data_IF_880345567917
#
_entry.id   IF_880345567917
#
_cell.length_a   1.000
_cell.length_b   1.000
_cell.length_c   1.000
_cell.angle_alpha   90.00
_cell.angle_beta   90.00
_cell.angle_gamma   90.00
#
_symmetry.space_group_name_H-M   'P 1'
#
loop_
_entity.id
_entity.type
_entity.pdbx_description
1 polymer ?
#
# COMPACT_ATOMS: atom_id res chain seq x y z
N UNK A 1 -2.27 12.72 -16.00
CA UNK A 1 -1.35 11.59 -16.79
C UNK A 1 -0.87 10.85 -15.65
N UNK A 2 -0.93 9.21 -16.35
CA UNK A 2 -0.32 8.68 -15.21
C UNK A 2 0.88 8.86 -15.47
N UNK A 3 2.02 8.41 -14.29
CA UNK A 3 3.59 8.50 -14.13
C UNK A 3 3.82 7.56 -13.99
N UNK A 4 5.23 6.78 -14.23
CA UNK A 4 6.13 5.70 -14.00
C UNK A 4 7.50 5.76 -13.56
N UNK A 5 7.56 6.18 -12.11
CA UNK A 5 9.03 7.01 -11.17
C UNK A 5 9.75 5.51 -11.25
N UNK A 6 11.17 5.01 -11.86
CA UNK A 6 11.63 3.95 -11.21
C UNK A 6 12.54 4.67 -10.46
N UNK A 7 13.05 3.87 -8.77
CA UNK A 7 13.45 3.79 -8.03
C UNK A 7 15.34 4.10 -8.67
N UNK A 8 15.34 3.52 -9.04
CA UNK A 8 17.08 4.00 -9.84
C UNK A 8 17.43 4.92 -10.42
N UNK A 9 16.32 5.85 -10.62
CA UNK A 9 16.12 7.40 -11.53
C UNK A 9 16.52 8.69 -10.28
N UNK A 10 16.17 7.84 -9.06
CA UNK A 10 15.87 8.44 -7.84
C UNK A 10 17.22 9.00 -7.00
N UNK A 11 18.08 9.77 -6.70
CA UNK A 11 19.23 10.30 -5.41
C UNK A 11 19.18 8.95 -4.61
N UNK A 12 19.79 8.44 -4.13
CA UNK A 12 21.05 7.82 -2.95
C UNK A 12 21.17 8.92 -2.19
N UNK A 13 20.09 9.45 -0.94
CA UNK A 13 20.67 10.41 -0.60
C UNK A 13 21.30 10.13 1.33
N UNK A 14 22.02 10.04 1.69
CA UNK A 14 22.92 9.96 2.75
C UNK A 14 22.10 10.25 4.32
N UNK A 15 21.54 9.22 5.11
CA UNK A 15 21.21 9.65 6.11
C UNK A 15 21.68 9.19 7.20
N UNK A 16 21.92 9.56 8.68
CA UNK A 16 22.59 9.07 10.11
C UNK A 16 21.98 7.59 9.92
N UNK A 17 20.97 6.96 9.67
CA UNK A 17 20.65 5.47 9.91
C UNK A 17 21.12 4.57 8.31
N UNK A 18 21.39 5.39 7.42
CA UNK A 18 21.93 4.26 6.13
C UNK A 18 21.43 5.50 5.22
N UNK A 19 20.26 5.10 3.80
CA UNK A 19 20.05 5.99 3.09
C UNK A 19 18.94 5.80 2.82
N UNK A 20 18.14 7.05 1.97
CA UNK A 20 16.69 7.28 1.30
C UNK A 20 16.80 7.63 0.22
N UNK A 21 15.97 7.08 -0.71
CA UNK A 21 15.29 7.74 -1.91
C UNK A 21 13.81 8.09 -1.87
N UNK A 22 13.79 9.27 -2.34
CA UNK A 22 12.43 10.04 -2.31
C UNK A 22 12.08 9.62 -3.69
N UNK A 23 10.68 8.50 -3.29
CA UNK A 23 10.19 8.11 -4.94
C UNK A 23 9.12 9.46 -5.12
N UNK A 24 8.33 9.98 -4.46
CA UNK A 24 7.56 11.05 -4.38
C UNK A 24 7.79 12.05 -3.50
N UNK A 25 7.73 13.50 -3.38
CA UNK A 25 7.91 14.72 -2.49
C UNK A 25 7.24 15.59 -2.59
N UNK A 26 5.65 15.94 -2.06
CA UNK A 26 5.10 16.88 -2.16
C UNK A 26 5.27 18.10 -2.54
N UNK A 27 6.04 18.28 -2.45
CA UNK A 27 6.27 19.91 -3.35
C UNK A 27 7.35 19.93 -4.18
N UNK A 28 8.28 18.81 -4.61
CA UNK A 28 8.33 18.93 -6.04
C UNK A 28 7.59 17.82 -7.16
N UNK A 29 6.72 17.18 -6.58
CA UNK A 29 5.93 16.04 -7.46
C UNK A 29 4.46 16.47 -7.43
N UNK A 30 3.94 17.85 -7.08
CA UNK A 30 2.71 18.34 -6.72
C UNK A 30 1.41 17.39 -6.34
N UNK A 31 2.39 15.94 -5.30
CA UNK A 31 1.26 15.38 -4.95
C UNK A 31 1.26 15.69 -2.94
N UNK A 32 0.18 14.75 -2.88
CA UNK A 32 0.00 15.07 -1.31
C UNK A 32 0.88 13.69 -0.26
N UNK A 33 0.99 13.06 -1.17
CA UNK A 33 1.88 11.41 -0.56
C UNK A 33 3.00 11.79 -0.57
N UNK A 34 3.72 11.05 0.32
CA UNK A 34 4.95 11.46 0.33
C UNK A 34 5.40 9.74 0.61
N UNK A 35 6.34 9.10 -0.57
CA UNK A 35 6.71 7.62 -0.80
C UNK A 35 8.41 7.84 -0.98
N UNK A 36 9.13 7.12 0.11
CA UNK A 36 10.17 6.85 0.67
C UNK A 36 10.63 5.21 0.37
N UNK A 37 11.67 4.91 0.26
CA UNK A 37 12.33 3.72 -0.07
C UNK A 37 13.63 3.67 1.14
N UNK A 38 13.82 3.70 2.08
CA UNK A 38 14.60 3.54 2.86
C UNK A 38 15.69 2.78 3.39
N UNK A 39 17.34 2.26 3.00
CA UNK A 39 17.96 1.44 3.26
C UNK A 39 18.00 1.69 4.58
N UNK A 40 18.63 0.72 5.76
CA UNK A 40 19.04 1.13 6.99
C UNK A 40 19.82 0.26 7.37
N UNK A 41 21.02 0.37 7.75
CA UNK A 41 22.11 -0.01 8.01
C UNK A 41 22.03 -1.06 9.30
N UNK A 42 22.88 -2.13 8.90
CA UNK A 42 22.69 -3.18 10.28
C UNK A 42 23.17 -2.49 11.84
N UNK A 43 22.47 -2.61 12.41
CA UNK A 43 22.57 -2.07 13.86
C UNK A 43 22.00 -0.08 13.87
N UNK A 44 21.25 -0.09 12.62
CA UNK A 44 21.03 1.41 13.02
C UNK A 44 18.96 1.31 12.96
N UNK A 45 18.77 2.39 13.82
CA UNK A 45 17.80 1.97 14.26
C UNK A 45 16.51 3.41 12.82
N UNK A 46 15.93 3.16 12.18
CA UNK A 46 15.02 4.25 11.69
C UNK A 46 13.63 4.80 12.24
N UNK A 47 13.88 6.15 12.50
CA UNK A 47 12.63 6.62 13.73
C UNK A 47 11.32 7.01 12.76
N UNK A 48 10.14 6.67 13.34
CA UNK A 48 9.10 7.98 12.85
C UNK A 48 7.62 8.30 13.92
N UNK A 49 7.60 9.46 13.30
CA UNK A 49 6.71 10.34 14.06
C UNK A 49 7.27 10.61 15.55
N UNK A 50 6.77 11.47 16.50
CA UNK A 50 5.41 11.74 16.64
C UNK A 50 5.37 13.11 15.25
N UNK A 51 4.03 13.16 14.47
CA UNK A 51 3.88 14.53 13.47
C UNK A 51 2.22 14.51 13.93
N UNK A 52 2.01 15.49 12.39
CA UNK A 52 0.66 15.57 12.09
C UNK A 52 -0.18 15.00 10.61
N UNK A 53 0.14 13.71 10.65
CA UNK A 53 0.42 12.73 9.50
C UNK A 53 0.48 11.23 9.81
N UNK A 54 -0.76 10.82 9.13
CA UNK A 54 -0.64 9.46 8.72
C UNK A 54 0.50 8.76 8.49
N UNK A 55 1.21 8.02 8.86
CA UNK A 55 2.55 6.95 7.81
C UNK A 55 2.10 5.49 8.16
N UNK A 56 2.86 4.76 7.32
CA UNK A 56 2.88 3.48 7.16
C UNK A 56 4.45 3.04 6.65
N UNK A 57 5.06 2.38 7.95
CA UNK A 57 6.43 1.60 7.56
C UNK A 57 5.96 0.14 6.85
N UNK A 58 6.80 -0.45 6.03
CA UNK A 58 6.42 -1.64 5.26
C UNK A 58 8.12 -2.35 5.42
N UNK A 59 8.33 -3.04 5.26
CA UNK A 59 9.90 -3.95 5.40
C UNK A 59 9.40 -4.66 3.79
N UNK A 60 10.23 -4.24 3.23
CA UNK A 60 10.56 -4.89 1.77
C UNK A 60 11.29 -5.89 1.74
N UNK A 61 12.51 -5.72 2.42
CA UNK A 61 13.29 -6.82 2.82
C UNK A 61 13.91 -6.83 4.17
N UNK A 62 14.10 -7.52 4.82
CA UNK A 62 14.80 -7.51 6.49
C UNK A 62 14.68 -8.93 7.08
N UNK A 63 15.25 -9.51 8.25
CA UNK A 63 14.96 -10.56 9.15
C UNK A 63 15.28 -10.12 10.38
N UNK A 64 14.90 -10.54 11.29
CA UNK A 64 15.24 -10.15 12.88
C UNK A 64 14.99 -8.82 13.35
N UNK A 65 13.84 -8.14 12.30
CA UNK A 65 13.71 -6.70 12.73
C UNK A 65 13.11 -6.28 14.12
N UNK A 66 13.50 -5.86 15.09
CA UNK A 66 13.03 -5.28 15.95
C UNK A 66 11.86 -3.65 15.67
N UNK A 67 10.64 -3.99 15.98
CA UNK A 67 10.12 -2.72 15.83
C UNK A 67 9.38 -2.23 16.79
N UNK A 68 9.29 -1.19 17.45
CA UNK A 68 8.59 -0.64 18.57
C UNK A 68 7.42 0.38 18.27
N UNK A 69 6.45 0.18 18.77
CA UNK A 69 5.37 1.18 18.59
C UNK A 69 4.94 1.74 19.84
N UNK A 70 4.75 2.92 19.98
CA UNK A 70 4.17 3.82 20.96
C UNK A 70 3.23 4.69 20.84
N UNK A 71 1.89 4.16 21.41
CA UNK A 71 0.38 4.78 21.54
C UNK A 71 -0.08 4.95 23.11
N UNK A 72 -0.33 6.47 22.61
CA UNK A 72 -0.77 6.59 24.33
C UNK A 72 -0.24 6.65 25.64
N UNK A 73 1.19 6.71 25.58
CA UNK A 73 2.98 6.75 26.27
C UNK A 73 2.43 5.31 27.04
N UNK A 74 1.85 3.77 26.03
CA UNK A 74 2.44 2.72 25.89
C UNK A 74 3.15 2.41 24.99
N UNK A 75 4.19 1.36 25.10
CA UNK A 75 5.21 1.15 24.04
C UNK A 75 5.12 -0.76 24.20
N UNK A 76 4.81 -1.24 22.78
CA UNK A 76 4.89 -2.48 22.51
C UNK A 76 6.14 -2.44 21.85
N UNK A 77 6.27 -3.83 21.60
CA UNK A 77 7.74 -4.18 20.84
C UNK A 77 7.61 -5.83 20.21
N UNK A 78 8.07 -5.39 18.91
CA UNK A 78 7.18 -6.90 18.28
C UNK A 78 8.98 -7.24 17.30
N UNK A 79 9.04 -8.27 17.28
CA UNK A 79 9.77 -9.19 16.32
C UNK A 79 9.07 -9.29 14.76
N UNK A 80 10.02 -8.78 14.05
CA UNK A 80 9.57 -8.68 12.66
C UNK A 80 10.02 -9.25 11.23
N UNK A 81 9.66 -9.27 10.59
CA UNK A 81 10.78 -9.52 9.37
C UNK A 81 10.02 -9.07 7.71
N UNK A 82 10.60 -9.54 6.62
CA UNK A 82 9.99 -9.30 5.14
C UNK A 82 8.45 -9.42 5.64
N UNK A 83 7.49 -8.46 5.00
CA UNK A 83 6.28 -8.57 4.56
C UNK A 83 5.49 -8.21 6.17
N UNK A 84 6.26 -7.17 7.07
CA UNK A 84 5.51 -6.93 8.26
C UNK A 84 5.51 -5.30 7.81
N UNK A 85 4.74 -4.71 8.56
CA UNK A 85 4.88 -2.96 9.16
C UNK A 85 3.99 -2.53 10.49
N UNK A 86 3.99 -1.74 10.21
CA UNK A 86 3.57 -0.54 11.28
C UNK A 86 2.97 0.64 10.44
N UNK A 87 1.09 1.03 11.13
CA UNK A 87 0.56 1.71 10.37
C UNK A 87 0.74 2.70 12.03
N UNK A 88 0.68 4.43 11.81
CA UNK A 88 0.91 5.20 12.45
C UNK A 88 -0.34 6.00 12.55
N UNK A 89 -1.29 6.30 13.51
CA UNK A 89 -2.04 7.43 13.43
C UNK A 89 -1.18 9.02 14.13
N UNK A 90 -1.51 10.35 13.70
CA UNK A 90 -1.05 11.27 14.09
C UNK A 90 -0.73 11.44 15.58
N UNK A 91 0.77 11.51 16.50
CA UNK A 91 0.80 11.95 17.31
C UNK A 91 1.36 10.75 17.74
N UNK A 92 1.23 9.38 17.30
CA UNK A 92 1.99 7.97 17.87
C UNK A 92 3.33 8.00 17.12
N UNK A 93 4.21 7.25 17.42
CA UNK A 93 6.04 7.08 16.91
C UNK A 93 6.26 5.51 17.01
N UNK A 94 6.74 5.03 16.27
CA UNK A 94 7.44 3.92 16.33
C UNK A 94 9.54 3.86 15.71
N UNK A 95 10.14 3.09 16.30
CA UNK A 95 11.40 2.73 16.00
C UNK A 95 11.11 1.47 14.80
N UNK A 96 12.31 1.10 13.79
CA UNK A 96 12.17 0.14 12.95
C UNK A 96 13.63 -0.03 13.06
N UNK A 97 14.40 -1.43 13.74
CA UNK A 97 15.57 -1.26 14.08
C UNK A 97 16.30 -2.78 13.24
N UNK A 98 17.15 -2.42 12.63
CA UNK A 98 18.03 -3.49 11.73
C UNK A 98 18.97 -4.54 12.33
N UNK A 99 18.54 -5.83 12.97
CA UNK A 99 19.43 -6.17 13.94
C UNK A 99 21.04 -6.66 13.59
N UNK A 100 20.73 -7.02 12.06
CA UNK A 100 22.27 -7.22 11.98
C UNK A 100 22.60 -7.88 10.26
N UNK A 101 21.54 -7.16 9.73
CA UNK A 101 21.42 -7.52 8.23
C UNK A 101 21.12 -6.19 7.49
N UNK A 102 21.10 -5.56 6.48
CA UNK A 102 20.70 -4.57 6.00
C UNK A 102 19.05 -4.58 5.91
N UNK A 103 18.21 -3.32 6.08
CA UNK A 103 17.00 -4.22 6.07
C UNK A 103 16.87 -2.74 4.94
N UNK A 104 15.67 -3.05 4.22
CA UNK A 104 15.07 -2.18 3.13
C UNK A 104 13.44 -2.02 3.39
N UNK A 105 13.05 -0.23 3.88
CA UNK A 105 11.74 0.04 3.66
C UNK A 105 10.65 0.97 2.55
N UNK A 106 9.54 0.27 2.77
CA UNK A 106 8.79 1.53 2.15
C UNK A 106 8.20 1.94 3.27
N UNK A 107 8.02 3.43 2.96
CA UNK A 107 7.48 4.93 3.80
C UNK A 107 6.87 5.41 2.86
N UNK A 108 5.45 5.55 3.43
CA UNK A 108 4.05 6.11 2.89
C UNK A 108 3.88 7.32 4.13
N UNK A 109 3.35 8.39 3.98
CA UNK A 109 3.62 9.65 4.18
C UNK A 109 2.11 10.40 3.78
N UNK A 110 0.71 10.14 4.43
CA UNK A 110 -0.51 10.98 3.94
C UNK A 110 -0.34 11.72 5.16
N UNK A 111 -1.12 13.31 4.29
CA UNK A 111 -1.97 13.93 5.26
C UNK A 111 -3.17 13.62 5.92
N UNK A 112 -3.45 14.07 7.45
CA UNK A 112 -4.77 13.34 8.02
C UNK A 112 -5.93 14.09 6.80
N UNK A 113 -6.81 13.15 6.57
CA UNK A 113 -8.25 13.51 5.62
C UNK A 113 -9.03 14.31 6.52
N UNK A 114 -9.29 16.00 6.22
CA UNK A 114 -10.73 16.51 6.92
C UNK A 114 -11.79 16.17 6.66
N UNK A 115 -12.55 15.33 6.45
CA UNK A 115 -13.78 15.04 5.95
C UNK A 115 -14.57 13.47 5.97
N UNK A 116 -13.94 13.41 7.26
CA UNK A 116 -14.59 11.89 7.75
C UNK A 116 -15.83 11.68 7.92
N UNK A 117 -16.56 10.77 7.37
CA UNK A 117 -17.71 10.54 8.06
C UNK A 117 -18.29 9.80 9.01
N UNK A 118 -19.24 10.77 9.82
CA UNK A 118 -19.04 10.20 11.16
C UNK A 118 -19.59 9.59 11.50
N UNK A 119 -18.83 8.30 12.36
CA UNK A 119 -19.25 6.94 12.45
C UNK A 119 -18.05 6.00 12.77
N UNK A 120 -17.69 5.43 13.70
CA UNK A 120 -16.59 4.94 14.00
C UNK A 120 -15.77 4.87 14.73
N UNK A 121 -14.94 4.06 15.82
CA UNK A 121 -13.98 4.37 16.34
C UNK A 121 -12.69 4.78 16.19
N UNK A 122 -11.77 5.82 17.09
CA UNK A 122 -10.87 6.52 16.33
C UNK A 122 -9.96 5.72 15.80
N UNK A 123 -9.36 5.84 15.12
CA UNK A 123 -8.27 4.81 13.80
C UNK A 123 -7.06 5.12 15.36
N UNK A 124 -6.56 3.62 15.24
CA UNK A 124 -5.48 4.00 16.07
C UNK A 124 -4.51 3.40 15.25
N UNK A 125 -2.65 3.62 15.06
CA UNK A 125 -1.94 2.46 15.38
C UNK A 125 -1.89 1.29 15.46
N UNK A 126 -1.24 0.16 14.30
CA UNK A 126 -1.07 -1.11 14.64
C UNK A 126 0.04 -1.63 13.80
N UNK A 127 0.67 -2.77 14.71
CA UNK A 127 1.39 -3.47 14.00
C UNK A 127 1.09 -4.33 12.96
N UNK A 128 1.31 -5.23 11.74
CA UNK A 128 0.54 -5.90 11.06
C UNK A 128 1.81 -6.78 10.51
N UNK A 129 1.36 -7.85 10.55
CA UNK A 129 2.26 -9.25 9.85
C UNK A 129 1.31 -10.08 8.43
N UNK A 130 1.93 -9.26 7.33
CA UNK A 130 0.90 -10.31 5.96
C UNK A 130 0.59 -11.89 6.22
N UNK A 131 1.15 -12.14 6.40
CA UNK A 131 0.63 -13.60 7.13
C UNK A 131 -0.11 -13.91 7.85
N UNK A 132 -0.66 -12.99 8.63
CA UNK A 132 -1.96 -13.15 9.59
C UNK A 132 -3.02 -12.18 9.38
N UNK A 133 -2.83 -11.55 8.15
CA UNK A 133 -3.94 -11.11 7.69
C UNK A 133 -4.34 -11.46 6.60
N UNK A 134 -6.08 -11.23 6.50
CA UNK A 134 -6.94 -11.94 5.51
C UNK A 134 -6.67 -11.72 4.11
N UNK A 135 -6.16 -12.88 3.47
CA UNK A 135 -5.94 -12.85 1.89
C UNK A 135 -7.68 -13.09 1.42
N UNK A 136 -7.68 -12.12 0.13
CA UNK A 136 -8.53 -12.43 -1.03
C UNK A 136 -8.33 -12.81 -2.00
N UNK A 137 -9.19 -13.58 -3.01
CA UNK A 137 -8.65 -14.31 -3.93
C UNK A 137 -9.82 -13.85 -5.03
N UNK A 138 -9.92 -13.48 -6.53
CA UNK A 138 -10.74 -13.21 -7.17
C UNK A 138 -11.49 -14.25 -7.75
N UNK A 139 -12.15 -14.62 -8.34
CA UNK A 139 -13.55 -15.70 -8.77
C UNK A 139 -13.00 -17.21 -9.90
N UNK A 140 -11.66 -16.55 -10.42
CA UNK A 140 -11.25 -17.06 -11.22
C UNK A 140 -9.50 -17.58 -10.57
N UNK A 141 -9.15 -17.03 -9.50
CA UNK A 141 -7.59 -17.62 -8.76
C UNK A 141 -6.65 -16.43 -9.60
N UNK A 142 -6.83 -15.86 -10.56
CA UNK A 142 -5.72 -15.10 -10.74
C UNK A 142 -4.91 -13.82 -10.29
N UNK A 143 -6.05 -13.21 -9.32
CA UNK A 143 -5.87 -12.13 -8.63
C UNK A 143 -5.72 -12.63 -6.76
N UNK A 144 -4.67 -12.32 -6.49
CA UNK A 144 -4.61 -12.29 -4.94
C UNK A 144 -4.80 -11.01 -4.15
N UNK A 145 -4.89 -10.37 -3.08
CA UNK A 145 -5.08 -8.87 -2.17
C UNK A 145 -5.42 -9.53 -0.64
N UNK A 146 -4.13 -8.41 0.04
CA UNK A 146 -4.88 -8.60 1.26
C UNK A 146 -4.12 -7.21 1.65
N UNK A 147 -5.19 -6.33 2.75
CA UNK A 147 -5.07 -5.44 3.10
C UNK A 147 -4.10 -5.10 3.98
N UNK A 148 -3.66 -4.21 4.26
CA UNK A 148 -2.41 -3.78 5.36
C UNK A 148 -3.34 -2.47 6.75
N UNK A 149 -3.76 -1.83 5.43
CA UNK A 149 -4.36 -0.64 6.11
C UNK A 149 -5.71 -0.67 4.93
N UNK A 150 -7.10 -0.39 5.77
CA UNK A 150 -7.80 -0.33 5.36
C UNK A 150 -9.34 -0.64 6.30
N UNK A 151 -10.26 0.35 6.61
CA UNK A 151 -11.49 0.86 7.14
C UNK A 151 -12.21 -0.75 7.29
N UNK A 152 -12.61 -1.51 6.08
CA UNK A 152 -13.65 -2.30 5.22
C UNK A 152 -12.86 -3.54 6.02
N UNK A 153 -11.69 -3.65 6.51
CA UNK A 153 -11.36 -5.01 6.69
C UNK A 153 -11.24 -4.97 8.21
N UNK A 154 -11.63 -3.96 9.33
CA UNK A 154 -11.87 -3.77 10.75
C UNK A 154 -10.46 -3.25 11.53
N UNK A 155 -9.45 -3.43 10.53
CA UNK A 155 -7.92 -2.99 11.00
C UNK A 155 -7.68 -1.88 11.17
N UNK A 156 -8.44 -0.87 10.65
CA UNK A 156 -8.33 0.81 10.63
C UNK A 156 -9.23 1.45 10.48
N UNK A 157 -9.78 2.36 11.68
CA UNK A 157 -10.93 3.11 11.39
C UNK A 157 -10.57 4.42 10.07
N UNK A 158 -9.06 4.44 9.70
CA UNK A 158 -8.81 5.71 8.74
C UNK A 158 -9.20 5.76 7.71
N UNK A 159 -9.61 6.91 6.88
CA UNK A 159 -9.95 7.19 6.16
C UNK A 159 -8.79 8.41 5.04
N UNK A 160 -7.65 8.15 5.59
CA UNK A 160 -6.56 8.71 5.25
C UNK A 160 -6.22 8.02 3.92
N UNK A 161 -5.64 6.37 4.22
CA UNK A 161 -5.11 5.87 3.72
C UNK A 161 -5.68 3.93 3.52
N UNK A 162 -5.76 3.71 2.45
CA UNK A 162 -5.84 2.01 2.25
C UNK A 162 -4.73 1.90 1.83
N UNK A 163 -4.02 0.83 2.07
CA UNK A 163 -2.55 -0.08 1.55
C UNK A 163 -2.58 -1.11 1.67
N UNK A 164 -2.33 -1.77 0.77
CA UNK A 164 -2.61 -3.30 0.87
C UNK A 164 -1.27 -4.54 -0.78
N UNK A 165 -0.93 -5.22 -0.26
CA UNK A 165 -0.93 -6.65 -1.53
C UNK A 165 -1.41 -6.62 -2.33
N UNK A 166 -1.01 -6.69 -3.18
CA UNK A 166 -1.60 -7.43 -5.18
C UNK A 166 -0.95 -8.34 -5.31
N UNK A 167 -1.41 -9.37 -5.96
CA UNK A 167 -0.38 -10.99 -6.82
C UNK A 167 -1.56 -10.77 -8.38
N UNK A 168 -0.98 -10.84 -9.27
CA UNK A 168 -1.12 -11.35 -10.30
C UNK A 168 -0.62 -12.27 -10.80
N UNK A 169 -1.43 -13.56 -10.83
CA UNK A 169 -0.65 -14.30 -11.79
C UNK A 169 -0.46 -14.12 -13.61
N UNK A 170 0.31 -14.71 -13.94
CA UNK A 170 1.27 -14.82 -15.84
C UNK A 170 -0.25 -13.99 -16.24
N UNK A 171 -0.06 -13.42 -17.16
CA UNK A 171 -0.56 -12.92 -17.90
C UNK A 171 -2.78 -12.18 -17.16
N UNK A 172 -2.47 -12.41 -15.89
CA UNK A 172 -3.57 -11.52 -14.81
C UNK A 172 -3.83 -10.11 -15.53
N UNK A 173 -5.14 -9.68 -15.43
CA UNK A 173 -4.92 -8.15 -15.43
C UNK A 173 -6.19 -7.68 -14.42
N UNK A 174 -6.06 -6.22 -14.44
CA UNK A 174 -7.35 -5.84 -13.92
C UNK A 174 -8.71 -5.39 -14.82
N UNK A 175 -9.80 -4.92 -14.72
CA UNK A 175 -10.80 -4.73 -15.19
C UNK A 175 -10.29 -3.22 -15.49
N UNK A 176 -10.35 -2.78 -16.61
CA UNK A 176 -10.00 -0.94 -16.76
C UNK A 176 -11.25 -0.25 -16.02
N UNK A 177 -10.64 0.26 -15.27
CA UNK A 177 -11.35 1.23 -14.18
C UNK A 177 -10.79 2.71 -14.26
N UNK A 178 -11.48 3.57 -13.47
CA UNK A 178 -11.22 4.27 -13.40
C UNK A 178 -11.40 4.76 -11.55
N UNK A 179 -10.81 6.12 -10.54
CA UNK A 179 -11.07 6.34 -9.43
C UNK A 179 -11.32 7.55 -9.69
N UNK A 180 -12.49 8.03 -9.24
CA UNK A 180 -13.54 9.64 -9.05
C UNK A 180 -13.26 9.79 -7.38
N UNK A 181 -13.12 11.16 -7.13
CA UNK A 181 -13.84 11.90 -6.31
C UNK A 181 -15.10 11.26 -5.43
N UNK A 182 -15.36 10.63 -4.34
CA UNK A 182 -16.71 10.42 -3.74
C UNK A 182 -17.89 11.87 -4.35
N UNK A 183 -19.13 11.37 -3.95
CA UNK A 183 -20.09 12.44 -3.79
C UNK A 183 -19.76 13.06 -2.49
N UNK A 184 -19.00 12.25 -1.79
CA UNK A 184 -19.26 13.21 -0.02
C UNK A 184 -17.41 13.60 -0.22
N UNK A 185 -16.71 13.12 -0.84
CA UNK A 185 -15.26 13.81 -0.98
C UNK A 185 -14.86 15.31 -1.27
N UNK A 186 -14.35 15.66 -0.34
CA UNK A 186 -13.36 17.18 -0.66
C UNK A 186 -12.38 17.33 -1.48
N UNK A 187 -11.52 15.95 -1.48
CA UNK A 187 -10.38 16.04 -1.69
C UNK A 187 -10.44 14.70 -3.24
N UNK A 188 -9.45 15.15 -3.83
CA UNK A 188 -8.93 14.26 -5.10
C UNK A 188 -8.20 13.52 -4.69
N UNK A 189 -8.83 11.66 -4.73
CA UNK A 189 -7.73 10.81 -4.65
C UNK A 189 -6.61 10.40 -5.31
N UNK A 190 -5.55 10.27 -5.32
CA UNK A 190 -4.13 9.54 -6.02
C UNK A 190 -3.91 8.01 -5.25
N UNK A 191 -3.97 7.72 -6.69
CA UNK A 191 -3.27 5.92 -6.54
C UNK A 191 -2.39 5.83 -7.05
N UNK A 192 -1.90 4.73 -6.54
CA UNK A 192 -0.15 4.47 -6.33
C UNK A 192 0.36 2.91 -6.20
N UNK A 193 0.70 2.28 -7.26
CA UNK A 193 1.40 1.08 -6.99
C UNK A 193 3.07 1.29 -6.90
N UNK A 194 3.22 0.56 -6.60
CA UNK A 194 4.88 0.24 -6.15
C UNK A 194 4.86 -1.28 -6.28
N UNK A 195 5.54 -1.89 -7.66
CA UNK A 195 5.99 -2.94 -7.52
C UNK A 195 7.16 -3.36 -7.25
N UNK A 196 6.58 -4.52 -6.31
CA UNK A 196 8.15 -5.38 -5.59
C UNK A 196 9.13 -6.27 -6.83
N UNK A 197 7.91 -7.34 -7.32
CA UNK A 197 8.39 -8.43 -8.28
C UNK A 197 7.50 -8.55 -9.40
N UNK A 198 8.77 -9.19 -10.82
CA UNK A 198 7.89 -9.25 -11.57
C UNK A 198 7.63 -7.94 -12.71
N UNK A 199 7.00 -8.15 -13.96
CA UNK A 199 6.93 -7.19 -15.20
C UNK A 199 5.48 -7.72 -15.55
N UNK A 200 4.99 -6.00 -15.68
CA UNK A 200 3.84 -5.74 -16.72
C UNK A 200 3.96 -4.15 -17.29
N UNK A 201 2.45 -4.13 -17.77
CA UNK A 201 1.79 -2.71 -18.35
C UNK A 201 0.93 -1.97 -17.37
N UNK A 202 1.01 -0.38 -17.48
CA UNK A 202 -0.18 0.21 -16.84
C UNK A 202 -0.35 0.47 -18.60
N UNK A 203 -1.63 -0.07 -18.52
CA UNK A 203 -2.63 0.37 -20.13
C UNK A 203 -3.45 1.73 -19.66
N UNK A 204 -3.56 2.81 -20.59
CA UNK A 204 -4.29 4.02 -20.27
C UNK A 204 -4.69 4.46 -21.85
N UNK A 205 -5.67 5.39 -21.82
CA UNK A 205 -6.32 5.75 -23.02
C UNK A 205 -5.10 6.16 -23.87
N UNK A 206 -4.26 6.55 -24.10
CA UNK A 206 -3.19 6.89 -24.95
C UNK A 206 -1.77 6.60 -25.23
N UNK A 207 -2.42 5.12 -24.65
CA UNK A 207 -1.18 4.41 -24.69
C UNK A 207 -0.68 2.58 -23.78
N UNK A 208 0.52 2.73 -23.12
CA UNK A 208 0.77 1.50 -22.20
C UNK A 208 2.59 2.26 -21.70
N UNK A 209 2.53 1.90 -20.53
CA UNK A 209 3.79 1.96 -19.53
C UNK A 209 4.50 0.98 -18.93
N UNK A 210 5.35 0.54 -19.46
CA UNK A 210 5.86 -0.65 -18.60
C UNK A 210 6.30 -0.52 -17.32
N UNK A 211 6.36 -1.11 -16.88
CA UNK A 211 6.51 -1.53 -15.39
C UNK A 211 7.32 -2.45 -15.07
N UNK A 212 8.23 -2.44 -13.57
CA UNK A 212 9.08 -3.57 -13.22
C UNK A 212 9.37 -3.15 -11.67
N UNK A 213 10.17 -4.54 -11.16
CA UNK A 213 10.46 -4.24 -10.15
C UNK A 213 11.60 -2.65 -9.63
N UNK A 214 10.53 -2.16 -8.70
CA UNK A 214 11.09 -0.98 -8.12
C UNK A 214 10.56 0.68 -8.61
N UNK A 215 9.43 0.20 -9.66
CA UNK A 215 8.80 0.98 -10.15
C UNK A 215 7.92 1.74 -9.31
N UNK A 216 7.55 3.01 -9.04
CA UNK A 216 6.20 3.17 -8.46
C UNK A 216 5.54 4.29 -9.64
N UNK A 217 4.15 3.81 -9.97
CA UNK A 217 3.28 4.06 -10.78
C UNK A 217 2.14 5.20 -10.08
N UNK A 218 2.24 6.37 -10.50
CA UNK A 218 1.19 7.55 -9.93
C UNK A 218 -0.22 7.41 -10.57
N UNK A 219 -1.02 7.24 -10.21
CA UNK A 219 -2.63 7.27 -11.12
C UNK A 219 -3.83 8.69 -10.25
N UNK A 220 -3.30 9.76 -11.58
CA UNK A 220 -4.37 10.64 -11.04
C UNK A 220 -5.52 10.27 -10.86
N UNK A 221 -6.43 11.02 -10.04
CA UNK A 221 -8.42 10.67 -10.45
C UNK A 221 -8.49 11.27 -11.52
N UNK A 222 -9.53 10.45 -11.85
CA UNK A 222 -10.61 10.58 -13.48
C UNK A 222 -9.61 9.72 -14.64
N UNK A 223 -8.15 9.54 -14.49
CA UNK A 223 -7.69 8.52 -15.06
C UNK A 223 -7.69 7.17 -15.71
N UNK A 224 -8.54 6.64 -16.88
CA UNK A 224 -8.85 5.36 -16.59
C UNK A 224 -7.43 4.47 -17.11
N UNK A 225 -7.62 3.37 -16.40
CA UNK A 225 -6.34 2.25 -16.43
C UNK A 225 -6.40 1.28 -16.30
N UNK A 226 -5.75 0.43 -16.54
CA UNK A 226 -5.75 -1.05 -16.36
C UNK A 226 -4.06 -1.65 -16.13
N UNK A 227 -3.90 -3.01 -15.17
CA UNK A 227 -3.20 -3.07 -15.16
C UNK A 227 -2.93 -4.60 -15.95
N UNK A 228 -1.63 -4.85 -16.56
CA UNK A 228 -1.84 -6.01 -17.31
C UNK A 228 -0.04 -6.68 -16.32
N UNK A 229 -0.19 -8.15 -16.10
CA UNK A 229 1.12 -9.01 -15.66
C UNK A 229 1.49 -9.41 -17.22
N UNK A 230 2.79 -9.50 -17.31
CA UNK A 230 3.66 -10.14 -17.79
C UNK A 230 3.48 -11.87 -17.68
N UNK A 231 4.38 -12.52 -18.55
CA UNK A 231 4.66 -13.66 -18.54
C UNK A 231 5.04 -14.59 -17.24
N UNK A 232 5.51 -13.33 -16.37
CA UNK A 232 5.99 -13.78 -14.87
C UNK A 232 4.98 -13.29 -14.02
N UNK A 233 4.32 -12.73 -14.49
CA UNK A 233 3.07 -11.87 -13.33
C UNK A 233 4.11 -11.09 -12.77
N UNK A 234 3.18 -10.73 -11.49
CA UNK A 234 3.61 -9.53 -10.76
C UNK A 234 3.33 -9.64 -9.27
N UNK A 235 3.58 -9.05 -8.70
CA UNK A 235 3.55 -8.60 -6.97
C UNK A 235 3.69 -6.81 -6.88
N UNK A 236 2.77 -6.42 -6.00
CA UNK A 236 2.77 -4.92 -5.83
C UNK A 236 2.07 -4.25 -5.04
N UNK A 237 2.55 -3.60 -4.28
CA UNK A 237 1.77 -2.59 -3.16
C UNK A 237 1.00 -1.40 -3.79
N UNK A 238 0.15 -1.65 -3.86
CA UNK A 238 -1.52 -0.65 -3.83
C UNK A 238 -1.65 0.32 -2.61
N UNK A 239 -2.05 1.65 -3.14
CA UNK A 239 -1.83 2.26 -2.41
C UNK A 239 -3.30 3.72 -2.41
N UNK A 240 -3.64 4.04 -1.55
CA UNK A 240 -4.90 5.36 -2.38
C UNK A 240 -5.05 6.56 -1.05
N UNK A 241 -4.83 7.25 -1.44
CA UNK A 241 -4.99 8.66 -0.74
C UNK A 241 -5.61 9.78 -0.93
N UNK A 242 -6.55 10.11 -0.61
CA UNK A 242 -7.24 9.55 0.61
C UNK A 242 -8.41 7.96 0.07
N UNK A 243 -8.31 7.32 0.90
CA UNK A 243 -9.70 5.80 0.85
C UNK A 243 -11.43 6.53 1.00
N UNK A 244 -11.59 8.03 -0.05
CA UNK A 244 -12.95 8.34 -0.15
C UNK A 244 -13.14 8.47 -1.57
N UNK A 245 -13.21 7.50 -2.07
CA UNK A 245 -13.07 7.61 -3.62
C UNK A 245 -14.46 6.54 -4.50
N UNK A 246 -14.83 6.52 -5.35
CA UNK A 246 -15.58 5.52 -6.33
C UNK A 246 -14.92 5.02 -7.31
N UNK A 247 -15.35 3.84 -7.88
CA UNK A 247 -14.46 3.27 -8.59
C UNK A 247 -15.72 2.84 -9.75
N UNK A 248 -15.02 3.31 -11.13
CA UNK A 248 -16.48 3.04 -12.06
C UNK A 248 -15.32 1.85 -12.94
N UNK A 249 -15.94 0.91 -13.55
CA UNK A 249 -15.81 -0.40 -13.88
C UNK A 249 -16.11 -0.70 -15.70
N UNK A 250 -15.31 -0.93 -16.53
CA UNK A 250 -15.80 -1.20 -17.76
C UNK A 250 -16.44 -3.05 -17.12
N UNK A 251 -16.98 -3.59 -18.32
CA UNK A 251 -17.20 -4.52 -18.31
C UNK A 251 -16.26 -5.38 -18.04
N UNK A 252 -15.81 -6.28 -16.45
CA UNK A 252 -15.45 -7.17 -15.97
C UNK A 252 -15.45 -8.67 -16.51
N UNK A 253 -14.97 -9.14 -17.53
CA UNK A 253 -14.68 -10.73 -17.76
C UNK A 253 -14.46 -11.21 -16.56
N UNK A 254 -13.13 -11.11 -15.70
CA UNK A 254 -12.89 -11.44 -14.64
C UNK A 254 -13.83 -12.06 -13.35
N UNK A 255 -14.43 -11.31 -13.51
CA UNK A 255 -15.57 -11.28 -12.63
C UNK A 255 -15.51 -10.07 -11.52
N UNK A 256 -16.64 -9.67 -10.65
CA UNK A 256 -16.59 -8.45 -9.50
C UNK A 256 -15.83 -9.11 -8.45
N UNK A 257 -16.42 -10.62 -8.12
CA UNK A 257 -16.58 -10.79 -7.08
C UNK A 257 -15.08 -11.64 -6.13
N UNK A 258 -15.04 -10.93 -5.05
CA UNK A 258 -13.82 -10.99 -4.26
C UNK A 258 -14.21 -12.52 -3.50
N UNK A 259 -12.99 -13.43 -2.83
CA UNK A 259 -13.08 -14.69 -1.71
C UNK A 259 -12.20 -14.91 -0.74
N UNK A 260 -12.82 -15.20 0.51
CA UNK A 260 -12.22 -15.31 1.64
C UNK A 260 -10.85 -16.43 1.72
N UNK A 261 -9.90 -16.57 0.72
CA UNK A 261 -8.68 -17.34 0.93
C UNK A 261 -8.77 -18.41 2.24
N UNK A 262 -8.92 -19.72 1.58
CA UNK A 262 -8.60 -20.64 2.85
C UNK A 262 -10.23 -21.10 3.70
N UNK A 263 -11.19 -20.26 3.15
CA UNK A 263 -12.36 -20.68 3.65
C UNK A 263 -13.19 -21.47 2.76
N UNK A 264 -14.39 -22.09 3.49
CA UNK A 264 -15.32 -22.77 2.64
C UNK A 264 -16.47 -22.57 3.38
N UNK A 265 -17.72 -22.36 1.84
CA UNK A 265 -19.23 -21.93 2.30
C UNK A 265 -19.98 -23.25 2.39
N UNK A 266 -19.19 -24.03 2.44
CA UNK A 266 -19.72 -25.70 2.71
C UNK A 266 -20.56 -26.47 1.13
N UNK A 267 -20.01 -25.97 0.94
CA UNK A 267 -19.53 -26.34 -0.97
C UNK A 267 -18.15 -26.37 -1.37
N UNK A 268 -17.80 -26.36 -0.68
CA UNK A 268 -16.44 -26.66 -1.40
C UNK A 268 -15.67 -25.23 -2.21
N UNK A 269 -16.10 -24.08 -1.74
CA UNK A 269 -15.73 -23.09 -2.74
C UNK A 269 -15.86 -22.10 -1.35
N UNK A 270 -14.13 -20.95 -1.75
CA UNK A 270 -14.53 -20.12 -1.00
C UNK A 270 -15.25 -18.77 -0.51
N UNK A 271 -15.99 -18.74 1.08
CA UNK A 271 -16.90 -17.78 1.47
C UNK A 271 -16.62 -16.40 0.25
N UNK A 272 -17.74 -15.83 -0.10
CA UNK A 272 -17.69 -14.62 -0.51
C UNK A 272 -17.67 -13.23 0.11
N UNK A 273 -16.54 -12.68 -0.36
CA UNK A 273 -16.50 -11.17 0.71
C UNK A 273 -17.15 -10.58 0.18
N UNK A 274 -18.17 -9.93 1.02
CA UNK A 274 -18.84 -8.39 0.82
C UNK A 274 -18.03 -7.27 1.93
N UNK A 275 -18.18 -6.38 0.03
CA UNK A 275 -17.62 -5.22 1.06
C UNK A 275 -18.84 -4.11 1.77
N UNK A 276 -18.71 -4.07 3.11
CA UNK A 276 -19.60 -3.69 4.01
C UNK A 276 -19.65 -1.90 3.44
#
# INVERSE_FOLDING_TARGET
>A
MITVINIESKARTPVPEGHVRHMLAPAEDGTRVHVAVTDVDPGKTYRLGPGDRTQVVYILDGKDVTVTHTRAGATAEYTAQRRAGVYLEPSEDATVTASGTPLVLLVVTVPKHAGKPTGGEPASGYFFEEAKLRALIDEKGFRERTFWVNKETGLSGSWDLQLGRMYYAPRAYSPRHVHNRSNTGTITPEHFYFIEKGTGEVKHDTGSLPVGPGSLVLIPAGEWHQLIASETGFDYIEFQAPFDFSTTMDHDPLGKNWYIKGTDDGTGKPKLWVQS
#
